data_IF_064327683316
#
_entry.id   IF_064327683316
#
_cell.length_a   1.000
_cell.length_b   1.000
_cell.length_c   1.000
_cell.angle_alpha   90.00
_cell.angle_beta   90.00
_cell.angle_gamma   90.00
#
_symmetry.space_group_name_H-M   'P 1'
#
loop_
_entity.id
_entity.type
_entity.pdbx_description
1 polymer ?
#
# COMPACT_ATOMS: atom_id res chain seq x y z
N UNK A 1 -22.14 28.90 33.24
CA UNK A 1 -20.57 28.68 32.70
C UNK A 1 -20.44 27.28 31.59
N UNK A 2 -20.53 26.25 32.96
CA UNK A 2 -20.72 24.66 32.65
C UNK A 2 -21.26 24.44 31.59
N UNK A 3 -22.22 24.84 31.80
CA UNK A 3 -23.29 23.92 30.85
C UNK A 3 -22.70 24.54 28.75
N UNK A 4 -22.37 25.79 28.73
CA UNK A 4 -21.72 26.52 28.04
C UNK A 4 -20.39 25.89 27.13
N UNK A 5 -19.60 25.38 27.92
CA UNK A 5 -18.78 24.83 27.61
C UNK A 5 -19.34 23.31 27.52
N UNK A 6 -19.89 22.33 27.96
CA UNK A 6 -20.22 21.16 27.73
C UNK A 6 -21.21 21.24 26.55
N UNK A 7 -21.36 22.18 25.95
CA UNK A 7 -22.12 21.92 24.50
C UNK A 7 -21.29 22.79 23.59
N UNK A 8 -20.41 23.22 24.03
CA UNK A 8 -19.26 23.79 23.20
C UNK A 8 -18.36 22.32 22.47
N UNK A 9 -18.07 21.79 23.95
CA UNK A 9 -17.44 20.66 23.55
C UNK A 9 -17.86 19.19 22.94
N UNK A 10 -19.58 19.35 23.61
CA UNK A 10 -19.99 18.36 22.41
C UNK A 10 -19.75 18.57 21.05
N UNK A 11 -20.73 19.94 20.60
CA UNK A 11 -20.29 20.09 18.99
C UNK A 11 -19.06 20.02 18.49
N UNK A 12 -17.57 20.32 19.01
CA UNK A 12 -16.53 20.34 18.33
C UNK A 12 -16.23 19.07 18.02
N UNK A 13 -16.51 17.91 19.40
CA UNK A 13 -16.53 16.14 18.86
C UNK A 13 -17.02 16.04 17.65
N UNK A 14 -18.31 16.20 17.74
CA UNK A 14 -19.25 15.72 16.39
C UNK A 14 -19.01 16.08 14.87
N UNK A 15 -18.38 17.30 14.92
CA UNK A 15 -17.68 18.03 13.96
C UNK A 15 -16.14 17.43 13.10
N UNK A 16 -15.43 16.82 14.80
CA UNK A 16 -14.04 16.02 13.93
C UNK A 16 -14.47 14.64 13.53
N UNK A 17 -15.63 14.46 14.67
CA UNK A 17 -16.15 12.65 14.15
C UNK A 17 -17.07 12.96 12.49
N UNK A 18 -17.25 14.14 12.49
CA UNK A 18 -17.77 14.04 11.04
C UNK A 18 -16.98 14.29 9.75
N UNK A 19 -15.56 15.33 10.32
CA UNK A 19 -14.77 15.61 9.46
C UNK A 19 -13.80 14.44 9.14
N UNK A 20 -13.63 13.71 10.09
CA UNK A 20 -13.04 12.27 9.97
C UNK A 20 -13.87 11.35 8.90
N UNK A 21 -15.03 10.71 9.33
CA UNK A 21 -16.27 10.41 8.71
C UNK A 21 -16.11 10.58 7.33
N UNK A 22 -16.16 11.71 6.87
CA UNK A 22 -16.12 12.50 5.40
C UNK A 22 -14.73 12.53 4.90
N UNK A 23 -13.65 12.37 5.27
CA UNK A 23 -12.41 12.22 5.13
C UNK A 23 -11.69 13.82 4.65
N UNK A 24 -12.50 14.79 5.33
CA UNK A 24 -12.39 16.35 5.27
C UNK A 24 -10.56 16.52 6.61
N UNK A 25 -11.02 16.12 7.36
CA UNK A 25 -9.86 15.87 8.53
C UNK A 25 -8.91 14.56 8.10
N UNK A 26 -8.03 14.87 8.08
CA UNK A 26 -6.87 14.04 8.12
C UNK A 26 -6.75 13.92 9.59
N UNK A 27 -6.69 13.39 10.07
CA UNK A 27 -6.13 12.79 11.53
C UNK A 27 -5.47 11.74 10.83
N UNK A 28 -4.10 12.10 11.27
CA UNK A 28 -3.42 10.98 10.97
C UNK A 28 -3.35 9.52 11.83
N UNK A 29 -3.87 8.62 11.44
CA UNK A 29 -4.09 7.37 11.35
C UNK A 29 -2.88 6.75 12.79
N UNK A 30 -3.49 6.89 13.71
CA UNK A 30 -1.94 5.70 14.84
C UNK A 30 -1.37 4.83 13.86
N UNK A 31 -0.08 4.91 13.65
CA UNK A 31 0.78 3.77 13.15
C UNK A 31 0.43 2.32 13.34
N UNK A 32 0.18 2.08 11.53
CA UNK A 32 -0.34 0.75 11.40
C UNK A 32 0.48 -0.44 12.56
N UNK A 33 0.05 -1.47 12.51
CA UNK A 33 0.49 -2.91 13.54
C UNK A 33 1.89 -3.30 12.24
N UNK A 34 3.01 -2.92 12.80
CA UNK A 34 4.40 -3.90 12.53
C UNK A 34 3.56 -5.16 12.53
N UNK A 35 3.36 -5.94 11.30
CA UNK A 35 3.42 -7.63 11.28
C UNK A 35 4.56 -7.93 11.41
N UNK A 36 4.16 -9.15 12.16
CA UNK A 36 5.76 -10.06 12.42
C UNK A 36 6.33 -11.26 10.99
N UNK A 37 5.85 -11.12 9.87
CA UNK A 37 6.31 -11.65 8.84
C UNK A 37 7.65 -11.35 8.56
N UNK A 38 8.19 -12.30 8.00
CA UNK A 38 9.51 -11.83 7.91
C UNK A 38 9.39 -11.46 6.19
N UNK A 39 9.71 -10.06 5.74
CA UNK A 39 10.56 -9.67 4.64
C UNK A 39 11.30 -10.31 3.85
N UNK A 40 10.30 -11.71 2.93
CA UNK A 40 11.24 -12.18 1.90
C UNK A 40 11.38 -11.32 0.74
N UNK A 41 12.15 -10.12 0.95
CA UNK A 41 12.21 -9.35 -0.18
C UNK A 41 12.59 -10.02 -1.80
N UNK A 42 13.12 -9.85 -3.14
CA UNK A 42 13.24 -9.83 -4.03
C UNK A 42 14.61 -10.64 -3.99
N UNK A 43 15.10 -11.69 -5.10
CA UNK A 43 16.12 -12.59 -4.95
C UNK A 43 16.82 -11.53 -5.75
N UNK A 44 18.00 -11.95 -5.61
CA UNK A 44 19.25 -11.53 -6.67
C UNK A 44 18.59 -11.26 -8.10
N UNK A 45 18.01 -12.33 -8.74
CA UNK A 45 17.30 -12.47 -9.94
C UNK A 45 16.36 -12.18 -10.22
N UNK A 46 14.71 -11.80 -9.84
CA UNK A 46 13.97 -11.75 -9.91
C UNK A 46 12.76 -12.17 -11.04
N UNK A 47 12.10 -13.29 -10.71
CA UNK A 47 11.09 -13.98 -11.96
C UNK A 47 9.75 -12.91 -11.97
N UNK A 48 9.21 -12.55 -13.19
CA UNK A 48 7.80 -12.49 -12.99
C UNK A 48 7.00 -13.12 -11.42
N UNK A 49 6.90 -14.05 -11.74
CA UNK A 49 6.18 -15.07 -10.37
C UNK A 49 6.43 -14.68 -9.12
N UNK A 50 7.89 -13.80 -8.60
CA UNK A 50 8.47 -13.13 -7.77
C UNK A 50 8.06 -12.31 -7.14
N UNK A 51 7.49 -11.05 -8.01
CA UNK A 51 6.96 -10.26 -7.59
C UNK A 51 5.30 -10.63 -6.76
N UNK A 52 4.97 -11.34 -6.83
CA UNK A 52 3.34 -11.63 -6.53
C UNK A 52 3.73 -11.94 -4.70
N UNK A 53 4.91 -12.42 -4.58
CA UNK A 53 5.64 -12.98 -2.84
C UNK A 53 5.63 -11.62 -2.34
N UNK A 54 6.27 -10.67 -2.74
CA UNK A 54 6.91 -9.26 -1.54
C UNK A 54 5.70 -9.74 -1.33
N UNK A 55 5.87 -8.47 -0.03
CA UNK A 55 5.51 -7.61 0.96
C UNK A 55 5.82 -6.49 1.54
N UNK A 56 5.59 -5.41 1.30
CA UNK A 56 5.66 -4.34 1.94
C UNK A 56 5.13 -3.61 2.85
N UNK A 57 6.35 -3.43 4.20
CA UNK A 57 5.59 -3.08 5.26
C UNK A 57 4.90 -1.42 5.31
N UNK A 58 3.52 -1.61 5.81
CA UNK A 58 2.86 -0.51 6.09
C UNK A 58 3.27 0.75 7.07
N UNK A 59 3.66 1.81 6.57
CA UNK A 59 4.05 3.28 7.34
C UNK A 59 3.06 4.43 7.13
N UNK A 60 2.49 4.94 8.34
CA UNK A 60 1.61 6.22 8.95
C UNK A 60 1.60 7.06 7.85
N UNK A 61 2.73 7.43 7.04
CA UNK A 61 2.76 7.95 5.83
C UNK A 61 3.85 7.06 4.45
N UNK A 62 2.78 6.21 3.66
CA UNK A 62 3.18 5.58 2.58
C UNK A 62 2.86 6.21 1.37
N UNK A 63 3.09 5.42 0.03
CA UNK A 63 2.61 5.51 -1.21
C UNK A 63 1.05 4.62 -0.95
N UNK A 64 0.19 5.07 -1.67
CA UNK A 64 -0.76 4.01 -2.09
C UNK A 64 -1.35 2.89 -2.41
N UNK A 65 -1.19 1.91 -1.32
CA UNK A 65 -1.26 0.23 -2.04
C UNK A 65 -1.63 0.62 -2.95
N UNK A 66 -3.31 0.66 -3.58
CA UNK A 66 -3.71 0.16 -4.92
C UNK A 66 -2.55 1.12 -5.90
N UNK A 67 -2.22 2.44 -5.99
CA UNK A 67 -1.32 2.67 -6.82
C UNK A 67 -0.54 2.04 -6.77
N UNK A 68 0.46 1.52 -6.23
CA UNK A 68 1.66 0.90 -5.98
C UNK A 68 0.95 -1.11 -6.91
N UNK A 69 0.18 -1.52 -6.18
CA UNK A 69 -0.31 -2.52 -6.86
C UNK A 69 -0.56 -2.65 -8.15
N UNK A 70 -1.05 -1.43 -8.33
CA UNK A 70 -1.37 -1.92 -9.94
C UNK A 70 -0.14 -1.36 -10.57
N UNK A 71 1.30 -0.86 -10.56
CA UNK A 71 2.51 -0.10 -11.01
C UNK A 71 2.66 -2.06 -10.76
N UNK A 72 3.47 -2.36 -9.37
CA UNK A 72 3.57 -4.03 -9.32
C UNK A 72 3.12 -4.43 -10.67
N UNK A 73 1.93 -4.83 -10.91
CA UNK A 73 0.95 -5.71 -11.75
C UNK A 73 1.33 -5.00 -12.89
N UNK A 74 1.62 -4.07 -13.46
CA UNK A 74 2.43 -3.66 -14.72
C UNK A 74 3.63 -3.83 -15.21
N UNK A 75 4.18 -3.75 -13.94
CA UNK A 75 5.62 -4.20 -14.22
C UNK A 75 5.68 -6.17 -14.27
N UNK A 76 4.76 -6.27 -13.55
CA UNK A 76 4.95 -8.08 -13.66
C UNK A 76 4.23 -8.79 -14.76
N UNK A 77 3.94 -8.36 -15.50
CA UNK A 77 3.24 -8.15 -16.82
C UNK A 77 4.52 -8.27 -17.80
N UNK A 78 4.82 -7.06 -18.13
CA UNK A 78 6.26 -6.46 -18.43
C UNK A 78 7.26 -7.25 -18.54
N UNK A 79 7.93 -7.98 -17.37
CA UNK A 79 8.73 -8.98 -16.89
C UNK A 79 8.43 -10.13 -17.53
N UNK A 80 7.29 -10.53 -17.57
CA UNK A 80 6.58 -11.96 -17.53
C UNK A 80 6.47 -12.25 -19.20
N UNK A 81 6.72 -10.62 -19.92
CA UNK A 81 6.60 -10.80 -21.43
C UNK A 81 8.34 -11.05 -21.53
N UNK A 82 9.33 -10.34 -21.06
CA UNK A 82 10.49 -10.62 -21.28
C UNK A 82 11.32 -11.72 -21.12
N UNK A 83 10.61 -12.57 -20.12
CA UNK A 83 10.69 -13.97 -20.05
C UNK A 83 10.17 -14.96 -21.18
N UNK A 84 8.97 -14.73 -21.79
CA UNK A 84 8.60 -15.42 -22.94
C UNK A 84 9.46 -15.12 -23.62
N UNK A 85 9.94 -14.19 -24.25
CA UNK A 85 10.68 -13.39 -25.43
C UNK A 85 12.44 -14.07 -24.94
N UNK A 86 12.75 -14.23 -24.05
CA UNK A 86 13.97 -14.52 -24.07
C UNK A 86 14.21 -16.27 -23.86
N UNK A 87 13.07 -16.94 -23.54
CA UNK A 87 13.02 -18.28 -23.81
C UNK A 87 12.61 -18.65 -25.17
N UNK A 88 11.76 -17.98 -25.66
CA UNK A 88 12.06 -18.08 -27.58
C UNK A 88 13.04 -17.91 -28.17
N UNK A 89 13.75 -17.01 -27.53
CA UNK A 89 15.32 -16.83 -28.03
C UNK A 89 16.46 -18.24 -28.00
N UNK A 90 16.16 -18.46 -26.70
CA UNK A 90 16.91 -19.39 -26.09
C UNK A 90 16.62 -20.74 -27.30
N UNK A 91 15.80 -21.10 -27.23
CA UNK A 91 15.31 -22.30 -28.08
C UNK A 91 15.23 -22.11 -29.64
N UNK A 92 15.94 -20.86 -30.34
CA UNK A 92 16.21 -20.96 -31.33
C UNK A 92 17.76 -21.23 -31.41
N UNK A 93 18.47 -20.70 -30.43
CA UNK A 93 20.01 -20.90 -30.24
C UNK A 93 20.04 -22.10 -30.52
N UNK A 94 19.46 -23.53 -29.78
CA UNK A 94 19.68 -25.21 -29.35
C UNK A 94 19.21 -25.78 -30.83
#
# INVERSE_FOLDING_TARGET
MVPVLLVLVAVALVATVLGVATGRLRVDPLADAVTTTPDHGLPDEPEAADVDTVRFDTAARGYAMADVDAHLDALRETLAEREREAAALRDRED
#
